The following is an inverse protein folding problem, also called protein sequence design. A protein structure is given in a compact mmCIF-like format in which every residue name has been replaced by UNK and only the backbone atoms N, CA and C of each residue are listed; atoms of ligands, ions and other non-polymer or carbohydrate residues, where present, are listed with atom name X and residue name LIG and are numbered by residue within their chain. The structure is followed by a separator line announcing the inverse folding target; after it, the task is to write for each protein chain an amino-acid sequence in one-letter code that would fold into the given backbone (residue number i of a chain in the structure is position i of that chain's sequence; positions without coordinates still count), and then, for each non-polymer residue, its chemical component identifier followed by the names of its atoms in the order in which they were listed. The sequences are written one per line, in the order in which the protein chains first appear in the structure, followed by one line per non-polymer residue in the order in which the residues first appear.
data_IF_779477164686
#
_entry.id   IF_779477164686
#
_cell.length_a   1.000
_cell.length_b   1.000
_cell.length_c   1.000
_cell.angle_alpha   90.00
_cell.angle_beta   90.00
_cell.angle_gamma   90.00
#
_symmetry.space_group_name_H-M   'P 1'
#
loop_
_entity.id
_entity.type
_entity.pdbx_description
1 polymer ?
#
# COMPACT_ATOMS: atom_id res chain seq x y z
N UNK A 1 8.67 37.72 5.01
CA UNK A 1 9.35 36.41 4.28
C UNK A 1 7.64 35.71 4.83
N UNK A 2 7.47 35.10 3.66
CA UNK A 2 6.20 34.13 3.92
C UNK A 2 6.47 33.22 4.20
N UNK A 3 6.18 32.56 5.33
CA UNK A 3 6.45 31.19 5.52
C UNK A 3 5.55 30.16 4.88
N UNK A 4 5.73 29.87 3.80
CA UNK A 4 4.68 28.47 3.38
C UNK A 4 4.20 27.59 3.77
N UNK A 5 3.24 27.22 4.49
CA UNK A 5 2.98 26.20 5.07
C UNK A 5 2.95 25.09 3.89
N UNK A 6 3.60 24.56 4.03
CA UNK A 6 2.90 23.34 3.24
C UNK A 6 2.37 22.44 3.69
N UNK A 7 0.96 22.56 2.98
CA UNK A 7 -0.23 21.12 3.91
C UNK A 7 0.19 20.02 3.50
N UNK A 8 0.31 19.35 5.14
CA UNK A 8 0.83 18.16 4.73
C UNK A 8 -0.14 17.09 3.01
N UNK A 9 0.59 16.48 2.61
CA UNK A 9 0.05 15.46 2.09
C UNK A 9 -0.71 14.76 1.61
N UNK A 10 -2.05 14.82 2.01
CA UNK A 10 -3.14 13.00 2.57
C UNK A 10 -2.93 12.35 2.35
N UNK A 11 -1.29 11.56 2.54
CA UNK A 11 -1.44 10.36 2.56
C UNK A 11 -2.73 9.17 2.79
N UNK A 12 -3.03 7.96 1.66
CA UNK A 12 -4.07 7.23 1.74
C UNK A 12 -3.48 6.32 3.33
N UNK A 13 -4.00 5.22 3.86
CA UNK A 13 -3.21 4.73 5.19
C UNK A 13 -2.62 5.50 6.22
N UNK A 14 -2.19 6.45 7.42
CA UNK A 14 -1.57 7.30 7.60
C UNK A 14 0.01 6.18 8.31
N UNK A 15 0.56 6.99 7.33
CA UNK A 15 2.25 7.01 7.89
C UNK A 15 2.20 6.97 9.42
N UNK A 16 2.86 6.06 10.06
CA UNK A 16 3.20 6.47 11.61
C UNK A 16 4.39 6.70 11.64
N UNK A 17 5.05 5.36 11.73
CA UNK A 17 6.58 5.73 11.47
C UNK A 17 7.35 4.31 11.07
N UNK A 18 8.84 4.50 11.21
CA UNK A 18 9.47 3.43 10.17
C UNK A 18 10.29 2.55 11.56
N UNK A 19 10.27 1.43 11.05
CA UNK A 19 11.05 0.45 12.10
C UNK A 19 10.60 0.13 12.86
N UNK A 20 9.77 0.35 12.92
CA UNK A 20 8.67 0.50 14.91
C UNK A 20 8.86 -1.25 15.36
N UNK A 21 8.81 -1.62 16.59
CA UNK A 21 9.09 -2.71 16.70
C UNK A 21 7.87 -2.87 18.33
N UNK A 22 7.58 -4.07 18.69
CA UNK A 22 6.78 -4.44 19.51
C UNK A 22 5.28 -3.38 19.67
N UNK A 23 5.05 -3.70 18.37
CA UNK A 23 3.56 -2.56 18.30
C UNK A 23 2.10 -2.86 18.91
N UNK A 24 2.02 -2.07 19.70
CA UNK A 24 0.77 -2.48 20.34
C UNK A 24 -0.62 -1.30 20.01
N UNK A 25 -1.77 -1.55 19.91
CA UNK A 25 -2.72 -0.72 19.37
C UNK A 25 -3.87 -0.71 20.80
N UNK A 26 -4.47 0.35 21.48
CA UNK A 26 -5.56 0.78 22.13
C UNK A 26 -6.20 1.63 21.42
N UNK A 27 -7.72 0.99 21.68
CA UNK A 27 -8.87 2.20 21.39
C UNK A 27 -9.82 2.67 21.87
N UNK A 28 -10.06 3.41 22.40
CA UNK A 28 -11.13 3.97 23.85
C UNK A 28 -12.64 4.49 23.52
N UNK A 29 -13.52 4.36 24.22
CA UNK A 29 -15.17 4.88 24.23
C UNK A 29 -15.22 6.14 23.05
N UNK A 30 -13.83 7.01 23.21
CA UNK A 30 -13.92 8.29 22.45
C UNK A 30 -13.66 8.27 20.94
N UNK A 31 -13.55 7.07 20.24
CA UNK A 31 -12.81 6.86 19.15
C UNK A 31 -11.48 6.94 19.11
N UNK A 32 -10.93 7.05 20.01
CA UNK A 32 -9.32 7.74 19.80
C UNK A 32 -8.40 6.54 19.81
N UNK A 33 -6.96 6.38 19.22
CA UNK A 33 -6.12 5.09 19.40
C UNK A 33 -4.84 5.57 19.76
N UNK A 34 -4.63 4.93 20.69
CA UNK A 34 -3.05 4.88 21.18
C UNK A 34 -2.41 3.98 20.77
N UNK A 35 -1.12 4.48 19.90
CA UNK A 35 0.12 3.56 19.65
C UNK A 35 1.11 3.67 20.53
N UNK A 36 1.76 2.47 20.96
CA UNK A 36 2.66 2.12 21.40
C UNK A 36 3.54 1.63 21.13
N UNK A 37 4.97 1.58 20.75
CA UNK A 37 5.89 1.24 20.20
C UNK A 37 7.67 1.39 20.28
N UNK A 38 8.30 0.64 20.43
CA UNK A 38 10.00 0.91 20.02
C UNK A 38 10.42 1.05 18.85
N UNK A 39 10.77 2.45 18.21
CA UNK A 39 11.43 3.18 17.17
C UNK A 39 12.57 3.81 17.61
N UNK A 40 13.80 3.74 16.67
CA UNK A 40 15.23 4.44 17.11
C UNK A 40 15.53 4.09 18.48
N UNK A 41 15.31 2.91 19.32
CA UNK A 41 15.73 2.76 20.41
C UNK A 41 14.60 2.76 21.47
N UNK A 42 13.78 4.26 21.56
CA UNK A 42 13.21 4.66 22.20
C UNK A 42 11.62 4.13 22.20
N UNK A 43 10.45 3.93 23.78
CA UNK A 43 9.10 3.86 23.33
C UNK A 43 9.09 5.21 23.25
N UNK A 44 7.27 5.07 22.01
CA UNK A 44 6.85 6.41 21.52
C UNK A 44 5.39 5.84 22.19
N UNK A 45 4.98 7.02 22.01
CA UNK A 45 3.17 6.58 22.15
C UNK A 45 2.78 7.62 21.72
N UNK A 46 2.00 7.45 20.88
CA UNK A 46 1.25 8.34 19.74
C UNK A 46 -0.39 8.24 19.61
N UNK A 47 -1.23 9.52 19.89
CA UNK A 47 -2.26 9.23 19.98
C UNK A 47 -2.88 9.47 18.72
N UNK A 48 -3.60 8.69 18.09
CA UNK A 48 -4.96 9.12 17.12
C UNK A 48 -6.12 9.26 17.11
N UNK A 49 -6.80 10.13 16.21
CA UNK A 49 -8.21 10.10 16.07
C UNK A 49 -8.67 10.91 14.91
N UNK A 50 -9.96 10.99 14.81
CA UNK A 50 -10.95 11.49 13.32
C UNK A 50 -10.79 9.96 12.47
N UNK A 51 -11.02 10.41 11.09
CA UNK A 51 -11.00 10.27 10.10
C UNK A 51 -11.81 8.45 10.20
N UNK A 52 -13.04 8.22 9.61
CA UNK A 52 -13.65 6.94 9.16
C UNK A 52 -13.56 7.05 7.51
N UNK A 53 -12.59 6.08 6.87
CA UNK A 53 -13.38 5.71 5.93
C UNK A 53 -12.99 7.25 4.36
N UNK A 54 -12.57 6.93 3.56
CA UNK A 54 -12.51 7.96 2.59
C UNK A 54 -12.55 7.42 1.04
N UNK A 55 -13.56 8.05 0.80
CA UNK A 55 -13.06 7.58 -1.26
C UNK A 55 -11.95 8.37 -1.67
N UNK A 56 -11.33 8.06 -2.88
CA UNK A 56 -10.18 8.55 -3.47
C UNK A 56 -10.53 9.88 -3.43
N UNK A 57 -9.28 10.43 -3.32
CA UNK A 57 -9.49 12.33 -2.89
C UNK A 57 -9.77 12.49 -4.59
N UNK A 58 -10.32 13.92 -4.98
CA UNK A 58 -9.96 14.28 -6.27
C UNK A 58 -10.39 15.91 -5.89
N UNK A 59 -9.85 16.71 -6.89
CA UNK A 59 -9.74 18.48 -6.84
C UNK A 59 -10.77 18.76 -6.26
N UNK A 60 -11.74 18.20 -6.26
CA UNK A 60 -13.15 19.22 -5.61
C UNK A 60 -13.25 18.08 -4.20
N UNK A 61 -12.45 17.20 -3.67
CA UNK A 61 -12.88 16.31 -2.67
C UNK A 61 -11.70 16.11 -1.88
N UNK A 62 -11.55 16.78 -0.84
CA UNK A 62 -10.13 16.22 0.15
C UNK A 62 -10.09 15.20 1.04
N UNK A 63 -9.03 14.63 0.74
CA UNK A 63 -9.09 13.27 2.24
C UNK A 63 -9.07 13.39 3.23
N UNK A 64 -10.34 12.71 3.67
CA UNK A 64 -9.95 12.61 5.16
C UNK A 64 -8.81 11.68 5.86
N UNK A 65 -8.65 12.83 6.61
CA UNK A 65 -6.94 12.69 7.43
C UNK A 65 -7.50 11.99 8.98
N UNK A 66 -6.72 11.46 9.59
CA UNK A 66 -5.91 11.29 10.90
C UNK A 66 -5.65 12.96 11.93
N UNK A 67 -5.46 13.07 12.99
CA UNK A 67 -5.06 13.68 13.30
C UNK A 67 -4.02 12.78 14.68
N UNK A 68 -2.97 13.33 14.92
CA UNK A 68 -1.96 12.75 15.30
C UNK A 68 -1.38 13.76 16.72
N UNK A 69 -1.01 13.43 17.69
CA UNK A 69 -0.08 13.69 18.30
C UNK A 69 0.73 12.86 19.08
N UNK A 70 2.30 13.22 18.53
CA UNK A 70 3.26 12.12 18.84
C UNK A 70 3.60 12.36 20.04
N UNK A 71 3.41 13.57 21.39
CA UNK A 71 3.58 13.11 22.63
C UNK A 71 2.88 12.22 23.45
N UNK A 72 1.60 11.39 23.04
CA UNK A 72 1.19 10.73 23.84
C UNK A 72 -0.37 11.20 24.29
N UNK A 73 -0.34 12.45 23.83
CA UNK A 73 -1.68 13.41 24.00
C UNK A 73 -1.50 14.30 24.45
N UNK A 74 -0.21 14.94 25.15
CA UNK A 74 0.34 15.78 25.84
C UNK A 74 -0.15 17.29 25.24
N UNK A 75 -0.27 17.38 23.30
CA UNK A 75 -0.68 17.60 22.90
C UNK A 75 -1.85 18.63 22.63
N UNK A 76 -2.89 17.54 22.85
CA UNK A 76 -4.71 17.52 22.84
C UNK A 76 -5.02 17.76 24.48
N UNK A 77 -4.37 17.20 25.70
CA UNK A 77 -4.83 16.85 27.03
C UNK A 77 -3.82 17.94 27.69
N UNK A 78 -2.67 18.47 27.49
CA UNK A 78 -2.12 19.07 28.48
C UNK A 78 -1.51 18.03 29.26
N UNK A 79 -1.22 16.62 29.38
CA UNK A 79 -1.12 16.34 30.46
C UNK A 79 -0.36 14.32 30.31
N UNK A 80 0.26 13.78 30.46
CA UNK A 80 0.64 12.31 30.04
C UNK A 80 -0.72 11.26 29.68
N UNK A 81 -1.17 11.75 29.20
CA UNK A 81 -2.81 11.09 28.69
C UNK A 81 -2.39 9.74 28.46
N UNK A 82 -1.66 9.13 27.73
CA UNK A 82 -0.98 8.03 27.88
C UNK A 82 -0.92 6.90 28.80
N UNK A 83 -0.29 7.42 30.09
CA UNK A 83 -0.35 6.98 31.49
C UNK A 83 -1.66 6.49 32.19
N UNK A 84 -2.88 6.98 31.55
CA UNK A 84 -4.24 6.59 32.22
C UNK A 84 -5.17 5.80 31.02
N UNK A 85 -4.88 5.52 29.62
CA UNK A 85 -5.62 5.73 28.35
C UNK A 85 -6.21 4.12 28.77
N UNK A 86 -7.10 3.40 28.65
CA UNK A 86 -8.30 2.55 28.96
C UNK A 86 -8.32 1.96 27.87
N UNK A 87 -8.03 1.40 27.52
CA UNK A 87 -8.93 0.27 25.91
C UNK A 87 -10.12 -0.12 25.95
N UNK A 88 -10.61 0.16 25.09
CA UNK A 88 -12.33 -0.78 25.16
C UNK A 88 -12.28 -1.69 24.00
N UNK A 89 -11.62 -1.56 23.23
CA UNK A 89 -11.96 -2.56 22.01
C UNK A 89 -11.21 -3.62 21.87
N UNK A 90 -12.37 -4.16 21.58
CA UNK A 90 -11.98 -5.79 21.17
C UNK A 90 -10.98 -6.38 20.36
N UNK A 91 -10.73 -7.69 20.71
CA UNK A 91 -10.09 -8.29 19.70
C UNK A 91 -10.74 -8.27 17.88
N UNK A 92 -9.59 -8.03 17.36
CA UNK A 92 -9.96 -7.83 15.95
C UNK A 92 -10.60 -9.30 15.48
N UNK A 93 -12.03 -8.83 14.36
CA UNK A 93 -12.59 -9.79 14.15
C UNK A 93 -12.86 -9.56 12.48
N UNK A 94 -12.34 -8.95 12.23
CA UNK A 94 -12.62 -8.30 10.30
C UNK A 94 -12.19 -9.08 9.63
N UNK A 95 -11.82 -8.32 8.16
CA UNK A 95 -11.26 -9.50 7.09
C UNK A 95 -9.80 -9.19 6.91
N UNK A 96 -9.35 -10.40 6.89
CA UNK A 96 -7.52 -10.81 6.67
C UNK A 96 -6.94 -9.64 6.06
N UNK A 97 -6.04 -8.96 6.66
CA UNK A 97 -5.18 -8.02 5.83
C UNK A 97 -4.08 -8.91 5.62
N UNK A 98 -3.28 -8.02 4.34
CA UNK A 98 -2.25 -8.47 4.26
C UNK A 98 -1.16 -7.53 5.13
N UNK A 99 0.16 -8.04 5.82
CA UNK A 99 0.52 -6.91 6.32
C UNK A 99 0.69 -6.73 7.71
N UNK A 100 -0.63 -7.36 8.36
CA UNK A 100 -0.77 -7.27 9.44
C UNK A 100 0.05 -7.35 10.71
N UNK A 101 -0.33 -6.59 12.06
CA UNK A 101 0.57 -5.91 12.71
C UNK A 101 -0.54 -6.18 14.09
N UNK A 102 -1.28 -5.66 14.01
CA UNK A 102 -1.91 -5.75 15.20
C UNK A 102 -3.83 -4.74 14.86
N UNK A 103 -4.61 -5.16 15.49
CA UNK A 103 -6.03 -4.18 15.17
C UNK A 103 -6.86 -4.69 16.49
N UNK A 104 -8.33 -3.60 16.07
CA UNK A 104 -9.24 -4.46 17.07
C UNK A 104 -10.26 -3.45 16.40
N UNK A 105 -11.42 -4.15 17.39
CA UNK A 105 -12.94 -3.77 16.96
C UNK A 105 -13.28 -2.90 17.90
N UNK A 106 -14.21 -1.35 17.60
CA UNK A 106 -13.71 -0.47 18.25
C UNK A 106 -15.52 -0.64 19.06
N UNK A 107 -15.81 -0.12 19.86
CA UNK A 107 -17.18 0.22 20.59
C UNK A 107 -18.44 0.47 19.70
N UNK A 108 -17.85 1.36 18.23
CA UNK A 108 -19.38 1.58 17.63
C UNK A 108 -18.80 0.63 16.25
N UNK A 109 -18.28 -0.53 16.56
CA UNK A 109 -18.19 -1.11 15.72
C UNK A 109 -17.37 -0.93 14.40
N UNK A 110 -16.44 -0.09 14.14
CA UNK A 110 -15.61 0.63 13.61
C UNK A 110 -13.97 -0.34 13.66
N UNK A 111 -13.39 -0.29 12.84
CA UNK A 111 -12.07 -1.44 12.83
C UNK A 111 -10.79 -0.01 13.04
N UNK A 112 -9.91 -0.97 13.85
CA UNK A 112 -8.74 -0.04 13.80
C UNK A 112 -7.42 -1.00 13.43
N UNK A 113 -6.76 -0.96 12.49
CA UNK A 113 -5.77 -1.77 12.11
C UNK A 113 -4.36 -1.54 11.89
N UNK A 114 -3.20 -1.40 12.07
CA UNK A 114 -1.65 -1.22 11.77
C UNK A 114 -1.31 -2.77 10.84
N UNK A 115 -0.68 -2.22 9.88
CA UNK A 115 0.26 -2.42 8.81
C UNK A 115 1.43 -2.24 8.82
N UNK A 116 2.49 -3.55 8.58
CA UNK A 116 3.98 -2.69 8.20
C UNK A 116 4.28 -3.52 7.18
N UNK A 117 5.02 -2.63 6.38
CA UNK A 117 5.75 -3.14 5.01
C UNK A 117 6.86 -2.39 4.28
N UNK A 118 7.41 -3.12 3.94
CA UNK A 118 8.71 -2.63 3.47
C UNK A 118 8.63 -1.51 1.99
N UNK A 119 8.54 -0.42 2.18
CA UNK A 119 8.23 0.80 1.48
C UNK A 119 9.73 0.57 -0.12
N UNK A 120 10.51 0.45 0.97
CA UNK A 120 12.10 0.87 0.57
C UNK A 120 12.90 -0.85 -0.04
N UNK A 121 12.81 -1.50 -0.89
CA UNK A 121 13.21 -2.80 -1.09
C UNK A 121 14.33 -2.28 -2.08
N UNK A 122 15.51 -2.94 -1.86
CA UNK A 122 16.34 -2.88 -2.83
C UNK A 122 15.77 -3.50 -3.64
N UNK A 123 16.71 -2.37 -4.81
CA UNK A 123 16.23 -3.10 -6.62
C UNK A 123 17.15 -3.37 -7.07
N UNK A 124 16.97 -4.61 -8.62
CA UNK A 124 17.84 -5.36 -9.05
C UNK A 124 18.66 -6.24 -8.01
N UNK A 125 18.55 -6.87 -7.82
CA UNK A 125 19.13 -7.78 -6.67
C UNK A 125 20.64 -6.99 -5.64
N UNK A 126 20.73 -5.62 -6.05
CA UNK A 126 21.54 -4.92 -5.13
C UNK A 126 21.21 -4.92 -4.00
N UNK A 127 22.35 -4.69 -3.27
CA UNK A 127 22.81 -4.83 -1.30
C UNK A 127 21.56 -3.33 -0.97
N UNK A 128 20.43 -3.77 -0.29
CA UNK A 128 19.57 -2.43 0.51
C UNK A 128 20.51 -1.91 1.09
N UNK A 129 20.68 -0.21 1.08
CA UNK A 129 20.97 0.72 1.76
C UNK A 129 20.30 0.88 2.88
N UNK A 130 20.72 0.82 4.39
CA UNK A 130 19.81 0.67 5.25
C UNK A 130 19.09 2.16 5.35
N UNK A 131 18.74 3.25 4.50
CA UNK A 131 17.43 4.22 4.44
C UNK A 131 16.23 3.24 3.68
N UNK A 132 17.02 2.51 2.90
CA UNK A 132 16.21 1.70 1.60
C UNK A 132 15.04 0.48 1.50
N UNK A 133 15.89 0.33 3.12
CA UNK A 133 14.91 -1.20 4.08
C UNK A 133 14.18 -0.62 4.63
N UNK A 134 13.14 0.40 4.49
CA UNK A 134 13.11 0.80 5.40
C UNK A 134 11.24 0.31 5.63
N UNK A 135 10.94 -0.10 6.72
CA UNK A 135 9.34 -0.92 7.59
C UNK A 135 8.58 0.45 7.66
N UNK A 136 7.42 0.89 7.04
CA UNK A 136 6.92 1.76 7.34
C UNK A 136 5.59 0.81 8.16
N UNK A 137 4.92 1.81 9.16
CA UNK A 137 3.68 1.40 9.86
C UNK A 137 2.78 2.20 9.56
N UNK A 138 1.86 1.53 9.50
CA UNK A 138 0.76 2.33 8.62
C UNK A 138 -0.79 2.23 9.22
N UNK A 139 -1.03 3.09 9.90
CA UNK A 139 -2.56 3.60 10.56
C UNK A 139 -3.66 3.24 9.27
N UNK A 140 -4.61 2.60 10.00
CA UNK A 140 -5.73 2.62 9.43
C UNK A 140 -7.20 2.27 10.19
N UNK A 141 -8.47 3.02 9.66
CA UNK A 141 -9.19 3.52 10.36
C UNK A 141 -11.16 3.11 9.78
N UNK A 142 -11.51 2.54 9.59
CA UNK A 142 -12.75 1.74 8.59
C UNK A 142 -14.04 1.19 9.10
N UNK A 143 -15.29 1.47 8.25
CA UNK A 143 -16.22 0.46 8.81
C UNK A 143 -16.70 0.02 7.27
N UNK A 144 -17.25 -1.40 7.33
CA UNK A 144 -17.48 -1.78 6.50
C UNK A 144 -16.82 -2.42 5.34
N UNK A 145 -16.75 -2.35 4.07
CA UNK A 145 -16.04 -2.47 2.88
C UNK A 145 -14.43 -1.95 2.95
N UNK A 146 -13.58 -3.20 2.12
CA UNK A 146 -12.71 -2.63 1.90
C UNK A 146 -12.18 -2.29 0.93
N UNK A 147 -11.00 -1.57 0.22
CA UNK A 147 -10.29 -1.78 -0.94
C UNK A 147 -10.26 -3.10 -1.64
N UNK A 148 -10.76 -3.21 -2.61
CA UNK A 148 -10.15 -4.25 -3.59
C UNK A 148 -9.46 -4.25 -4.66
N UNK A 149 -8.04 -4.94 -4.76
CA UNK A 149 -7.12 -5.31 -5.67
C UNK A 149 -7.62 -6.48 -6.51
N UNK A 150 -7.46 -6.51 -7.70
CA UNK A 150 -7.74 -7.58 -8.23
C UNK A 150 -6.38 -7.42 -9.36
N UNK A 151 -5.48 -8.96 -9.31
CA UNK A 151 -4.77 -8.54 -10.49
C UNK A 151 -4.83 -10.37 -11.03
N UNK A 152 -4.10 -10.13 -12.16
CA UNK A 152 -4.29 -11.12 -13.17
C UNK A 152 -2.77 -10.57 -13.47
N UNK A 153 -1.57 -11.95 -13.84
CA UNK A 153 -0.60 -12.48 -14.08
C UNK A 153 -0.08 -13.39 -15.71
N UNK A 154 0.10 -12.40 -16.57
CA UNK A 154 0.20 -13.01 -17.91
C UNK A 154 1.81 -12.81 -18.58
N UNK A 155 1.98 -13.76 -19.80
CA UNK A 155 2.86 -13.22 -20.81
C UNK A 155 2.15 -12.17 -21.50
N UNK A 156 2.87 -11.24 -21.81
CA UNK A 156 2.48 -10.33 -22.32
C UNK A 156 3.90 -10.25 -23.69
N UNK A 157 3.89 -9.47 -24.32
CA UNK A 157 4.45 -9.25 -26.12
C UNK A 157 5.93 -10.05 -26.02
N UNK A 158 5.11 -11.09 -25.56
CA UNK A 158 6.38 -12.28 -25.89
C UNK A 158 7.77 -11.81 -24.97
N UNK A 159 7.74 -10.89 -24.01
CA UNK A 159 8.86 -10.87 -23.63
C UNK A 159 8.98 -10.48 -21.68
N UNK A 160 7.64 -10.15 -21.60
CA UNK A 160 7.17 -9.44 -19.98
C UNK A 160 6.16 -10.18 -19.53
N UNK A 161 6.93 -10.27 -18.10
CA UNK A 161 5.55 -10.80 -17.17
C UNK A 161 4.12 -9.16 -17.09
N UNK A 162 3.50 -9.57 -17.56
CA UNK A 162 2.81 -8.25 -17.32
C UNK A 162 1.66 -8.19 -16.00
N UNK A 163 1.79 -7.60 -15.69
CA UNK A 163 0.19 -7.55 -14.52
C UNK A 163 -0.64 -6.47 -15.10
N UNK A 164 -1.85 -7.16 -15.02
CA UNK A 164 -3.05 -6.90 -14.80
C UNK A 164 -3.68 -6.33 -13.96
N UNK A 165 -4.72 -5.37 -13.34
CA UNK A 165 -5.34 -4.93 -12.07
C UNK A 165 -6.22 -3.88 -12.32
N UNK A 166 -7.04 -3.79 -11.33
CA UNK A 166 -8.07 -2.91 -11.35
C UNK A 166 -7.81 -2.52 -9.78
N UNK A 167 -8.29 -1.49 -9.05
CA UNK A 167 -8.08 -1.25 -7.80
C UNK A 167 -9.45 -0.09 -7.83
N UNK A 168 -10.33 -0.86 -6.93
CA UNK A 168 -11.67 -0.17 -6.35
C UNK A 168 -11.79 0.49 -4.97
N UNK A 169 -12.48 0.86 -4.62
CA UNK A 169 -13.40 1.56 -3.25
C UNK A 169 -14.71 1.65 -3.45
N UNK A 170 -15.96 0.56 -3.10
CA UNK A 170 -16.73 0.64 -3.11
C UNK A 170 -17.47 1.12 -4.44
N UNK A 171 -16.77 0.20 -5.29
CA UNK A 171 -17.29 0.24 -6.44
C UNK A 171 -16.63 1.19 -7.34
N UNK A 172 -16.31 2.27 -6.72
CA UNK A 172 -15.44 3.59 -7.46
C UNK A 172 -13.88 3.06 -7.67
N UNK A 173 -13.54 3.11 -8.59
CA UNK A 173 -12.33 3.01 -9.07
C UNK A 173 -11.32 4.26 -8.47
N UNK A 174 -10.33 3.52 -7.78
CA UNK A 174 -8.79 4.38 -7.44
C UNK A 174 -8.10 5.06 -8.74
N UNK A 175 -7.83 6.42 -8.70
CA UNK A 175 -7.44 7.01 -9.79
C UNK A 175 -5.93 6.93 -9.11
N UNK A 176 -5.14 7.78 -10.02
CA UNK A 176 -3.71 8.64 -9.84
C UNK A 176 -2.37 7.70 -9.70
N UNK A 177 -2.45 6.96 -10.40
CA UNK A 177 -0.90 5.81 -10.35
C UNK A 177 -0.52 6.60 -11.48
N UNK A 178 0.90 6.67 -11.56
CA UNK A 178 1.56 7.24 -12.68
C UNK A 178 3.04 7.06 -12.47
N UNK A 179 3.54 6.60 -13.66
CA UNK A 179 5.03 6.13 -13.91
C UNK A 179 5.31 8.06 -14.33
N UNK A 180 6.50 7.75 -13.05
CA UNK A 180 7.88 8.59 -12.94
C UNK A 180 8.37 8.76 -14.77
N UNK A 181 8.98 9.70 -15.11
CA UNK A 181 9.92 9.68 -16.27
C UNK A 181 11.35 8.39 -15.98
N UNK A 182 11.52 8.11 -15.13
CA UNK A 182 12.23 7.03 -14.42
C UNK A 182 11.72 5.36 -13.74
N UNK A 183 10.46 5.57 -14.37
CA UNK A 183 9.75 4.10 -14.41
C UNK A 183 9.64 3.71 -12.68
N UNK A 184 9.23 5.22 -11.79
CA UNK A 184 8.92 4.75 -10.77
C UNK A 184 7.05 5.30 -10.30
N UNK A 185 6.32 3.87 -10.08
CA UNK A 185 5.07 4.03 -10.22
C UNK A 185 4.44 5.32 -8.65
N UNK A 186 3.93 6.54 -9.32
CA UNK A 186 3.43 7.50 -8.03
C UNK A 186 1.62 7.48 -8.43
N UNK A 187 1.62 8.56 -7.71
CA UNK A 187 -0.02 8.69 -7.70
C UNK A 187 0.18 10.79 -7.38
N UNK A 188 -0.74 11.00 -7.59
CA UNK A 188 -0.93 12.84 -7.13
C UNK A 188 -0.81 12.63 -5.86
N UNK A 189 -1.86 11.62 -5.00
CA UNK A 189 -1.71 11.42 -3.46
C UNK A 189 -1.30 10.90 -2.83
N UNK A 190 0.01 10.45 -3.18
CA UNK A 190 1.40 9.66 -2.57
C UNK A 190 0.68 8.15 -2.18
N UNK A 191 -0.28 7.26 -3.48
CA UNK A 191 -0.48 6.11 -3.61
C UNK A 191 0.39 5.73 -4.31
N UNK A 192 1.10 4.43 -3.98
CA UNK A 192 2.13 3.94 -5.12
C UNK A 192 1.60 1.99 -5.50
N UNK A 193 1.61 1.55 -6.58
CA UNK A 193 1.26 0.06 -6.51
C UNK A 193 3.14 -0.64 -6.09
N UNK A 194 2.97 -1.56 -5.44
CA UNK A 194 4.49 -1.59 -5.29
C UNK A 194 4.56 -3.23 -5.38
N UNK A 195 5.46 -3.34 -6.24
CA UNK A 195 5.30 -4.96 -7.05
C UNK A 195 6.90 -5.80 -6.81
N UNK A 196 6.44 -6.66 -6.03
CA UNK A 196 7.86 -7.64 -5.31
C UNK A 196 7.81 -9.10 -6.29
N UNK A 197 8.96 -9.22 -6.50
CA UNK A 197 8.86 -10.70 -7.20
C UNK A 197 9.75 -12.15 -6.59
N UNK A 198 9.57 -13.19 -6.29
CA UNK A 198 10.10 -13.98 -5.78
C UNK A 198 11.20 -14.76 -6.37
N UNK A 199 12.40 -14.85 -6.18
CA UNK A 199 13.40 -15.51 -6.57
C UNK A 199 13.83 -15.06 -8.32
N UNK A 200 13.69 -14.11 -8.64
CA UNK A 200 13.33 -13.92 -10.13
C UNK A 200 14.84 -13.31 -10.21
N UNK A 201 14.75 -13.28 -11.54
CA UNK A 201 16.55 -12.79 -11.99
C UNK A 201 17.27 -11.56 -11.40
N UNK A 202 16.56 -11.17 -10.77
CA UNK A 202 17.13 -9.69 -9.20
C UNK A 202 17.68 -10.69 -8.06
N UNK A 203 17.67 -11.72 -8.47
CA UNK A 203 17.56 -12.47 -6.87
C UNK A 203 17.26 -13.05 -6.00
N UNK A 204 18.02 -14.10 -5.47
CA UNK A 204 16.98 -14.78 -4.11
C UNK A 204 15.86 -14.43 -3.15
N UNK A 205 14.95 -14.13 -3.06
CA UNK A 205 14.03 -14.21 -2.16
C UNK A 205 12.89 -12.54 -2.59
N UNK A 206 11.94 -11.88 -2.01
CA UNK A 206 12.08 -10.88 -2.06
C UNK A 206 12.40 -9.99 -2.88
N UNK A 207 11.94 -9.54 -4.31
CA UNK A 207 12.96 -8.35 -4.58
C UNK A 207 11.97 -7.37 -5.38
N UNK A 208 12.19 -6.09 -5.33
CA UNK A 208 11.10 -5.08 -5.33
C UNK A 208 11.77 -4.83 -7.08
N UNK A 209 10.27 -4.42 -7.66
CA UNK A 209 10.36 -4.57 -9.19
C UNK A 209 10.31 -2.86 -9.65
N UNK A 210 11.22 -2.63 -10.68
CA UNK A 210 11.58 -1.13 -11.34
C UNK A 210 10.99 -1.73 -13.03
N UNK A 211 9.45 -0.88 -13.08
CA UNK A 211 9.23 -1.62 -14.00
C UNK A 211 7.91 -0.44 -14.53
N UNK A 212 7.40 -0.22 -15.60
CA UNK A 212 6.22 0.00 -16.23
C UNK A 212 4.71 0.34 -15.31
N UNK A 213 4.73 1.15 -14.98
CA UNK A 213 2.98 1.36 -14.19
C UNK A 213 1.90 2.57 -15.14
N UNK A 214 1.17 2.11 -15.42
CA UNK A 214 0.16 2.71 -16.88
C UNK A 214 -1.28 2.53 -15.70
N UNK A 215 -2.07 3.44 -16.66
CA UNK A 215 -3.50 3.21 -15.65
C UNK A 215 -4.25 4.20 -16.24
N UNK A 216 -5.70 3.43 -16.74
CA UNK A 216 -6.95 4.58 -17.26
C UNK A 216 -7.74 5.28 -15.95
N UNK A 217 -8.30 5.97 -16.67
CA UNK A 217 -9.66 6.39 -15.93
C UNK A 217 -10.34 5.81 -15.19
N UNK A 218 -10.48 4.92 -15.33
CA UNK A 218 -11.15 3.74 -14.82
C UNK A 218 -11.00 2.52 -13.49
N UNK A 219 -9.58 3.36 -13.61
CA UNK A 219 -8.72 2.83 -12.18
C UNK A 219 -8.13 1.47 -12.14
N UNK A 220 -7.91 1.12 -13.67
CA UNK A 220 -7.43 -0.18 -14.25
C UNK A 220 -5.83 0.21 -14.43
N UNK A 221 -4.97 -1.14 -14.32
CA UNK A 221 -3.60 -0.58 -14.39
C UNK A 221 -2.51 -1.65 -14.62
N UNK A 222 -1.99 -2.09 -15.60
CA UNK A 222 -0.78 -2.46 -16.14
C UNK A 222 0.40 -2.24 -16.02
N UNK A 223 0.83 -3.05 -15.45
CA UNK A 223 2.36 -3.19 -14.89
C UNK A 223 3.38 -4.59 -15.53
N UNK A 224 4.50 -3.74 -16.92
CA UNK A 224 5.37 -4.94 -17.35
C UNK A 224 6.52 -4.85 -17.20
N UNK A 225 7.19 -6.35 -16.36
CA UNK A 225 8.73 -6.28 -15.84
C UNK A 225 8.85 -8.00 -16.25
N UNK A 226 9.83 -8.24 -15.67
CA UNK A 226 11.40 -8.90 -16.66
C UNK A 226 11.36 -9.72 -15.54
N UNK A 227 10.70 -10.69 -14.45
CA UNK A 227 11.45 -11.09 -13.51
C UNK A 227 11.84 -12.51 -13.85
N UNK A 228 11.59 -12.71 -14.89
CA UNK A 228 12.47 -13.96 -15.78
C UNK A 228 13.38 -13.93 -16.55
N UNK A 229 13.82 -12.70 -16.61
CA UNK A 229 14.54 -12.19 -17.90
C UNK A 229 14.35 -12.51 -19.02
N UNK A 230 14.56 -12.11 -20.56
CA UNK A 230 14.39 -12.13 -21.56
C UNK A 230 13.68 -13.43 -22.02
N UNK A 231 12.87 -14.13 -21.57
CA UNK A 231 12.30 -15.47 -21.94
C UNK A 231 12.83 -16.37 -22.97
N UNK A 232 13.30 -17.44 -22.54
CA UNK A 232 11.98 -18.28 -21.93
C UNK A 232 12.71 -18.61 -20.37
N UNK A 233 13.64 -17.73 -20.27
CA UNK A 233 14.89 -18.41 -19.53
C UNK A 233 14.30 -17.21 -17.93
N UNK A 234 14.39 -17.86 -16.74
CA UNK A 234 14.47 -16.94 -15.72
C UNK A 234 13.84 -17.79 -14.57
N UNK A 235 14.18 -17.28 -13.16
CA UNK A 235 12.88 -17.37 -12.10
C UNK A 235 12.41 -17.03 -11.92
N UNK A 236 11.36 -16.55 -10.86
CA UNK A 236 10.28 -16.18 -10.61
C UNK A 236 9.28 -16.95 -10.59
N UNK A 237 9.16 -17.09 -9.14
CA UNK A 237 7.79 -18.24 -8.62
C UNK A 237 6.63 -17.92 -8.08
N UNK A 238 6.89 -16.32 -7.39
CA UNK A 238 5.34 -16.01 -7.37
C UNK A 238 5.88 -14.32 -7.01
N UNK A 239 4.40 -13.43 -7.45
CA UNK A 239 4.68 -11.97 -7.32
C UNK A 239 3.34 -11.96 -6.22
N UNK A 240 4.03 -10.38 -5.89
CA UNK A 240 3.06 -9.85 -4.91
C UNK A 240 2.65 -8.07 -5.56
N UNK A 241 1.65 -7.73 -4.93
CA UNK A 241 1.57 -6.61 -5.52
C UNK A 241 0.77 -5.66 -3.72
N UNK A 242 1.11 -4.63 -3.31
CA UNK A 242 0.82 -3.93 -2.15
C UNK A 242 0.53 -2.20 -3.18
N UNK A 243 -0.53 -1.80 -2.37
CA UNK A 243 -1.34 -0.57 -3.05
C UNK A 243 -1.83 0.01 -1.57
N UNK A 244 -1.25 1.49 -1.20
CA UNK A 244 -1.69 2.30 0.12
C UNK A 244 -3.26 2.40 -0.98
N UNK A 245 -4.03 2.02 0.41
CA UNK A 245 -5.65 2.16 0.58
C UNK A 245 -5.71 3.62 0.18
N UNK A 246 -7.30 3.56 -0.13
CA UNK A 246 -7.58 4.97 -0.95
C UNK A 246 -8.26 5.73 0.93
N UNK A 247 -7.90 7.07 1.05
CA UNK A 247 -7.96 7.89 2.38
C UNK A 247 -7.59 6.76 3.74
N UNK A 248 -8.24 6.46 5.00
CA UNK A 248 -7.81 5.92 5.76
C UNK A 248 -8.12 4.90 6.26
N UNK A 249 -8.37 3.70 5.49
CA UNK A 249 -8.59 2.35 4.40
C UNK A 249 -7.60 1.68 4.35
N UNK A 250 -6.94 0.02 5.19
CA UNK A 250 -6.34 -1.13 5.26
C UNK A 250 -5.28 -0.54 3.75
N UNK A 251 -4.29 -0.81 3.11
CA UNK A 251 -3.74 -1.30 2.22
C UNK A 251 -4.08 -2.01 1.65
N UNK A 252 -3.99 -2.10 0.37
CA UNK A 252 -4.51 -3.90 -0.44
C UNK A 252 -3.66 -4.40 -0.55
N UNK A 253 -3.28 -5.52 -0.59
CA UNK A 253 -1.77 -6.69 -0.42
C UNK A 253 -2.87 -7.89 -1.12
N UNK A 254 -2.04 -8.41 -2.51
CA UNK A 254 -1.88 -9.36 -3.11
C UNK A 254 -0.92 -9.76 -3.46
N UNK A 255 -0.91 -11.35 -3.61
CA UNK A 255 -0.03 -12.51 -3.38
C UNK A 255 -0.64 -13.54 -4.28
N UNK A 256 0.26 -13.84 -5.96
CA UNK A 256 0.20 -15.26 -6.74
C UNK A 256 1.47 -15.60 -7.10
N UNK A 257 0.93 -16.89 -7.76
CA UNK A 257 2.04 -17.33 -8.51
C UNK A 257 2.17 -17.01 -9.97
N UNK A 258 4.03 -16.65 -10.51
CA UNK A 258 4.04 -16.57 -11.61
C UNK A 258 3.83 -17.16 -12.50
N UNK A 259 3.35 -16.52 -14.20
CA UNK A 259 2.59 -17.00 -15.23
C UNK A 259 3.46 -18.54 -15.75
N UNK A 260 4.35 -19.29 -14.90
CA UNK A 260 4.96 -20.41 -15.24
C UNK A 260 5.80 -20.14 -16.28
N UNK A 261 6.21 -21.47 -17.56
CA UNK A 261 6.52 -21.33 -18.47
C UNK A 261 5.89 -20.19 -19.64
N UNK A 262 6.55 -19.95 -20.73
CA UNK A 262 6.26 -18.85 -21.68
C UNK A 262 5.05 -19.92 -22.51
N UNK A 263 4.14 -19.44 -22.69
CA UNK A 263 2.85 -19.94 -23.38
C UNK A 263 3.15 -19.23 -24.15
N UNK A 264 3.07 -19.23 -25.80
CA UNK A 264 2.38 -18.75 -26.84
C UNK A 264 1.51 -18.28 -27.22
N UNK A 265 -0.07 -19.04 -26.62
CA UNK A 265 -1.24 -18.62 -26.64
C UNK A 265 -1.49 -17.67 -25.49
N UNK A 266 -1.36 -18.28 -24.48
CA UNK A 266 -1.68 -17.54 -23.54
C UNK A 266 -0.87 -15.95 -23.60
N UNK A 267 0.14 -15.83 -24.22
CA UNK A 267 1.17 -14.13 -24.47
C UNK A 267 -0.38 -13.78 -25.43
N UNK A 268 -0.46 -14.40 -26.84
CA UNK A 268 -1.51 -13.70 -27.66
C UNK A 268 -2.97 -13.45 -27.10
N UNK A 269 -3.24 -14.29 -26.50
CA UNK A 269 -4.50 -14.07 -25.80
C UNK A 269 -4.55 -12.67 -25.21
N UNK A 270 -3.66 -12.66 -24.30
CA UNK A 270 -3.46 -11.15 -23.02
C UNK A 270 -3.26 -10.22 -23.88
N UNK A 271 -2.08 -10.23 -25.05
CA UNK A 271 -2.58 -9.26 -25.88
C UNK A 271 -3.54 -8.76 -27.25
N UNK A 272 -4.39 -9.35 -27.10
CA UNK A 272 -5.79 -9.16 -27.65
C UNK A 272 -6.73 -8.53 -26.53
N UNK A 273 -6.75 -8.80 -25.07
CA UNK A 273 -7.22 -8.32 -24.09
C UNK A 273 -6.65 -7.13 -23.72
N UNK A 274 -5.27 -6.99 -23.75
CA UNK A 274 -4.71 -5.86 -23.50
C UNK A 274 -5.35 -4.24 -24.58
N UNK A 275 -5.23 -5.07 -26.14
CA UNK A 275 -5.98 -3.95 -27.18
C UNK A 275 -7.21 -3.70 -27.21
N UNK A 276 -8.18 -4.47 -26.59
CA UNK A 276 -9.47 -4.50 -26.19
C UNK A 276 -9.77 -3.67 -25.15
N UNK A 277 -9.00 -3.18 -24.22
CA UNK A 277 -9.13 -2.56 -23.40
C UNK A 277 -8.79 -1.04 -23.99
N UNK A 278 -8.17 -1.12 -24.99
CA UNK A 278 -7.82 0.47 -25.90
C UNK A 278 -6.90 1.45 -24.83
N UNK A 279 -6.47 0.96 -24.48
CA UNK A 279 -5.28 1.78 -23.38
C UNK A 279 -4.08 2.24 -23.89
N UNK A 280 -3.55 2.84 -24.55
CA UNK A 280 -2.20 3.03 -25.43
C UNK A 280 -1.47 3.50 -24.51
N UNK A 281 -1.71 3.17 -23.44
CA UNK A 281 -0.77 2.80 -22.26
C UNK A 281 -0.26 1.79 -21.99
N UNK A 282 -1.16 0.77 -22.21
CA UNK A 282 -0.85 -0.65 -22.00
C UNK A 282 -0.07 -1.45 -23.14
N UNK A 283 0.25 -0.86 -24.33
CA UNK A 283 0.56 -1.20 -25.75
C UNK A 283 1.90 -0.74 -25.73
N UNK A 284 3.00 -1.75 -25.61
CA UNK A 284 4.49 -1.26 -26.10
C UNK A 284 4.68 -0.22 -27.16
N UNK A 285 5.74 0.19 -27.22
CA UNK A 285 5.97 1.76 -28.18
C UNK A 285 6.89 1.20 -29.03
#
# INVERSE_FOLDING_TARGET
MAVGVTAPVASASQLIDRNAQNVQLAVNTKGEALLTYRAGGRVRHVLAWGAVNALPPTHARKQVAFRLDYAGGWGRYRRDYWKGFKSSCSAYDGPALGWFVTGCKAADGSYWALQAWQKMLPNYGLAARGSAAAWELHLSHWTGDLPELKIEVNWAYRRYDHMFGTFTYRGVPVYGFRSTPGGNPLDTFGRNLYVDTFDSVYGSGWKRENSFLTHTGTGAFCYGFFAHGPHPVGKGERYRATVIGPGVTPDAFWQGDAPGAYDRTIDATANDEIRTLNDRLCRPN
#
